data_IF_352824008754
#
_entry.id   IF_352824008754
#
_cell.length_a   1.000
_cell.length_b   1.000
_cell.length_c   1.000
_cell.angle_alpha   90.00
_cell.angle_beta   90.00
_cell.angle_gamma   90.00
#
_symmetry.space_group_name_H-M   'P 1'
#
loop_
_entity.id
_entity.type
_entity.pdbx_description
1 polymer ?
#
# COMPACT_ATOMS: atom_id res chain seq x y z
N UNK A 1 23.75 26.45 7.41
CA UNK A 1 22.54 25.51 6.35
C UNK A 1 21.37 25.74 7.49
N UNK A 2 20.18 25.91 7.30
CA UNK A 2 18.96 26.05 8.21
C UNK A 2 18.58 24.74 8.54
N UNK A 3 17.48 24.58 9.53
CA UNK A 3 16.84 23.33 9.97
C UNK A 3 16.37 22.66 8.03
N UNK A 4 15.45 23.70 7.87
CA UNK A 4 14.40 23.60 6.66
C UNK A 4 15.29 23.20 5.64
N UNK A 5 16.88 23.49 5.25
CA UNK A 5 17.42 23.60 4.02
C UNK A 5 17.68 21.83 4.20
N UNK A 6 17.94 21.73 5.77
CA UNK A 6 18.66 19.91 6.02
C UNK A 6 17.65 19.11 5.88
N UNK A 7 15.65 19.49 6.09
CA UNK A 7 14.64 18.56 5.82
C UNK A 7 14.33 18.53 4.59
N UNK A 8 14.83 19.46 3.86
CA UNK A 8 14.61 19.52 2.17
C UNK A 8 15.76 18.12 1.86
N UNK A 9 16.92 18.79 2.62
CA UNK A 9 17.87 17.91 1.65
C UNK A 9 17.53 16.23 2.39
N UNK A 10 17.19 15.70 2.83
CA UNK A 10 16.09 14.39 3.52
C UNK A 10 15.75 14.01 2.81
N UNK A 11 14.37 15.07 2.43
CA UNK A 11 13.34 14.33 1.99
C UNK A 11 13.72 14.24 0.64
N UNK A 12 14.94 15.18 -0.37
CA UNK A 12 15.21 14.68 -1.46
C UNK A 12 15.99 13.56 -1.66
N UNK A 13 17.02 13.43 -0.41
CA UNK A 13 17.73 12.03 -0.51
C UNK A 13 16.75 10.96 -0.11
N UNK A 14 15.59 10.96 0.21
CA UNK A 14 15.02 9.86 0.43
C UNK A 14 14.68 9.23 -1.20
N UNK A 15 14.10 10.69 -1.81
CA UNK A 15 13.82 10.54 -3.35
C UNK A 15 15.13 9.20 -3.97
N UNK A 16 16.34 9.51 -3.42
CA UNK A 16 17.47 8.67 -4.22
C UNK A 16 17.99 7.56 -3.91
N UNK A 17 17.55 6.88 -2.54
CA UNK A 17 18.06 6.02 -1.65
C UNK A 17 16.97 4.84 -2.29
N UNK A 18 16.63 4.53 -3.20
CA UNK A 18 15.49 3.28 -4.08
C UNK A 18 16.94 2.46 -4.40
N UNK A 19 17.10 1.03 -2.84
CA UNK A 19 18.11 0.54 -3.73
C UNK A 19 17.18 -0.55 -3.47
N UNK A 20 17.94 -1.50 -4.40
CA UNK A 20 17.67 -2.76 -4.80
C UNK A 20 17.16 -4.14 -3.90
N UNK A 21 15.91 -4.74 -4.01
CA UNK A 21 15.30 -6.09 -3.25
C UNK A 21 16.21 -6.93 -3.09
N UNK A 22 16.30 -7.27 -1.82
CA UNK A 22 16.76 -8.99 -1.61
C UNK A 22 15.42 -9.67 -1.05
N UNK A 23 15.45 -10.83 -2.25
CA UNK A 23 14.89 -11.74 -2.22
C UNK A 23 12.92 -10.94 -2.87
N UNK A 24 12.83 -11.57 -4.25
CA UNK A 24 11.95 -11.46 -4.90
C UNK A 24 10.82 -12.63 -3.96
N UNK A 25 10.00 -12.30 -3.55
CA UNK A 25 8.70 -13.20 -3.01
C UNK A 25 7.73 -13.70 -4.33
N UNK A 26 7.88 -12.84 -5.21
CA UNK A 26 6.91 -13.33 -6.47
C UNK A 26 7.56 -13.45 -7.85
N UNK A 27 7.08 -13.86 -8.27
CA UNK A 27 7.45 -13.99 -9.86
C UNK A 27 7.02 -12.45 -10.57
N UNK A 28 8.14 -11.82 -11.46
CA UNK A 28 7.73 -10.84 -12.29
C UNK A 28 6.64 -11.11 -13.07
N UNK A 29 5.75 -10.60 -12.93
CA UNK A 29 4.73 -11.30 -14.07
C UNK A 29 3.26 -9.86 -13.42
N UNK A 30 2.35 -10.03 -14.53
CA UNK A 30 1.22 -9.05 -14.77
C UNK A 30 0.56 -8.70 -13.36
N UNK A 31 0.96 -9.13 -11.97
CA UNK A 31 -0.21 -8.92 -10.83
C UNK A 31 0.53 -7.56 -10.44
N UNK A 32 0.19 -7.35 -9.11
CA UNK A 32 0.49 -6.03 -8.51
C UNK A 32 1.94 -6.43 -7.06
N UNK A 33 2.87 -5.56 -7.43
CA UNK A 33 4.12 -5.46 -6.89
C UNK A 33 3.87 -6.34 -5.42
N UNK A 34 4.75 -7.37 -5.45
CA UNK A 34 4.42 -8.29 -3.97
C UNK A 34 5.29 -7.20 -2.92
N UNK A 35 5.99 -6.02 -3.42
CA UNK A 35 6.31 -4.76 -2.24
C UNK A 35 6.36 -3.68 -2.81
N UNK A 36 5.70 -2.82 -1.98
CA UNK A 36 5.72 -1.43 -2.08
C UNK A 36 6.23 -0.60 -0.58
N UNK A 37 6.97 0.24 -1.13
CA UNK A 37 7.97 0.98 0.06
C UNK A 37 7.47 2.64 0.17
N UNK A 38 7.40 3.10 1.21
CA UNK A 38 6.88 4.74 1.30
C UNK A 38 8.26 5.11 2.25
N UNK A 39 8.87 5.95 1.72
CA UNK A 39 10.25 6.87 2.55
C UNK A 39 9.66 8.19 2.80
N UNK A 40 9.41 8.80 4.03
CA UNK A 40 8.86 10.21 3.86
C UNK A 40 9.96 11.25 5.01
N UNK A 41 9.92 11.92 5.27
CA UNK A 41 11.02 13.12 6.18
C UNK A 41 9.92 13.38 6.97
N UNK A 42 10.28 13.49 8.44
CA UNK A 42 9.28 14.18 8.90
C UNK A 42 9.93 14.78 10.33
N UNK A 43 9.16 16.24 10.63
CA UNK A 43 9.82 16.87 12.26
C UNK A 43 9.13 16.54 13.15
N UNK A 44 9.65 15.83 14.07
CA UNK A 44 8.98 15.41 15.22
C UNK A 44 9.81 15.61 16.70
N UNK A 45 9.21 15.91 17.47
CA UNK A 45 9.85 14.45 19.11
C UNK A 45 10.06 13.27 19.09
N UNK A 46 10.41 12.11 20.18
CA UNK A 46 10.44 11.11 20.21
C UNK A 46 8.88 10.48 20.40
N UNK A 47 8.93 11.70 20.99
CA UNK A 47 7.04 10.93 22.13
C UNK A 47 6.01 11.20 20.69
N UNK A 48 5.98 11.39 19.54
CA UNK A 48 5.26 11.52 18.62
C UNK A 48 4.38 10.39 18.51
N UNK A 49 3.22 10.44 17.57
CA UNK A 49 2.56 9.23 17.38
C UNK A 49 2.26 9.34 15.66
N UNK A 50 3.06 7.97 15.31
CA UNK A 50 2.71 7.39 13.85
C UNK A 50 1.39 6.06 13.94
N UNK A 51 0.11 6.92 13.63
CA UNK A 51 -0.97 5.99 13.42
C UNK A 51 -0.93 5.28 11.59
N UNK A 52 -0.93 4.39 11.44
CA UNK A 52 -1.11 4.07 9.75
C UNK A 52 -2.29 3.57 9.83
N UNK A 53 -2.72 3.50 8.26
CA UNK A 53 -3.82 2.90 7.71
C UNK A 53 -3.41 2.15 6.24
N UNK A 54 -2.46 1.05 6.14
CA UNK A 54 -3.03 0.10 4.86
C UNK A 54 -3.82 -0.39 4.44
N UNK A 55 -4.45 0.20 3.34
CA UNK A 55 -5.98 -0.39 3.01
C UNK A 55 -5.92 -0.52 1.30
N UNK A 56 -6.26 -1.62 1.03
CA UNK A 56 -6.20 -2.71 -0.43
C UNK A 56 -7.53 -3.05 -0.83
N UNK A 57 -7.90 -3.73 -1.73
CA UNK A 57 -9.05 -4.32 -2.19
C UNK A 57 -7.97 -6.14 -1.93
N UNK A 58 -9.17 -6.62 -2.00
CA UNK A 58 -9.26 -8.32 -1.57
C UNK A 58 -10.06 -8.64 -2.40
N UNK A 59 -9.64 -9.57 -3.77
CA UNK A 59 -10.10 -10.69 -4.88
C UNK A 59 -10.82 -11.30 -4.03
N UNK A 60 -12.34 -11.30 -4.81
CA UNK A 60 -13.32 -12.55 -4.06
C UNK A 60 -13.72 -13.06 -5.35
N UNK A 61 -13.90 -14.67 -5.60
CA UNK A 61 -14.72 -15.09 -6.44
C UNK A 61 -16.19 -15.03 -6.40
N UNK A 62 -17.22 -14.74 -6.50
CA UNK A 62 -18.84 -14.66 -6.51
C UNK A 62 -18.95 -15.32 -8.01
N UNK A 63 -19.58 -16.98 -7.48
CA UNK A 63 -19.82 -17.76 -8.60
C UNK A 63 -21.90 -17.89 -7.89
N UNK A 64 -22.79 -17.78 -9.11
CA UNK A 64 -24.04 -18.43 -8.61
C UNK A 64 -24.32 -19.83 -9.26
N UNK A 65 -24.65 -20.74 -8.19
CA UNK A 65 -24.80 -22.10 -8.02
C UNK A 65 -26.43 -22.29 -8.12
N UNK A 66 -26.83 -22.86 -9.92
CA UNK A 66 -28.11 -22.90 -9.75
C UNK A 66 -28.63 -24.19 -8.61
N UNK A 67 -29.38 -24.28 -8.42
CA UNK A 67 -30.42 -25.45 -7.70
C UNK A 67 -31.44 -26.65 -8.30
N UNK A 68 -30.69 -26.38 -9.86
CA UNK A 68 -31.43 -27.01 -10.90
C UNK A 68 -32.74 -25.99 -11.68
N UNK A 69 -33.03 -25.38 -10.83
CA UNK A 69 -34.69 -24.39 -11.27
C UNK A 69 -33.67 -23.52 -12.29
N UNK A 70 -33.80 -23.48 -13.41
CA UNK A 70 -33.55 -22.17 -14.60
C UNK A 70 -33.93 -21.17 -14.77
N UNK A 71 -34.91 -20.56 -14.04
CA UNK A 71 -35.63 -19.51 -13.97
C UNK A 71 -35.95 -18.81 -12.39
N UNK A 72 -34.43 -17.66 -11.99
CA UNK A 72 -34.64 -16.97 -11.69
C UNK A 72 -35.34 -15.59 -10.97
N UNK A 73 -37.33 -16.14 -11.36
CA UNK A 73 -37.71 -14.86 -11.44
C UNK A 73 -37.52 -13.85 -12.37
N UNK A 74 -37.13 -13.49 -13.50
CA UNK A 74 -36.23 -12.46 -13.91
C UNK A 74 -35.25 -11.44 -13.08
N UNK A 75 -34.36 -12.20 -12.29
CA UNK A 75 -33.43 -11.73 -11.48
C UNK A 75 -32.40 -11.95 -12.02
N UNK A 76 -31.46 -11.32 -12.70
CA UNK A 76 -30.20 -11.25 -13.82
C UNK A 76 -28.75 -11.58 -12.81
N UNK A 77 -28.63 -12.93 -12.59
CA UNK A 77 -27.41 -13.06 -11.76
C UNK A 77 -26.11 -13.30 -12.62
N UNK A 78 -25.53 -12.27 -12.52
CA UNK A 78 -24.37 -12.31 -12.76
C UNK A 78 -22.72 -12.87 -12.40
N UNK A 79 -22.51 -14.40 -12.38
CA UNK A 79 -21.11 -14.40 -11.93
C UNK A 79 -20.12 -13.58 -12.34
N UNK A 80 -18.97 -13.24 -11.35
CA UNK A 80 -17.84 -12.37 -11.42
C UNK A 80 -17.05 -12.47 -11.06
N UNK A 81 -16.42 -11.52 -10.53
CA UNK A 81 -15.46 -10.99 -9.24
C UNK A 81 -15.40 -9.59 -8.98
N UNK A 82 -15.45 -9.73 -7.66
CA UNK A 82 -15.71 -8.66 -6.62
C UNK A 82 -14.75 -8.51 -5.83
N UNK A 83 -14.05 -7.20 -5.44
CA UNK A 83 -13.31 -6.53 -4.65
C UNK A 83 -13.49 -5.92 -3.29
N UNK A 84 -13.00 -6.45 -2.32
CA UNK A 84 -13.65 -6.34 -0.75
C UNK A 84 -12.23 -5.32 -0.12
N UNK A 85 -13.04 -4.28 -0.03
CA UNK A 85 -11.90 -3.41 0.94
C UNK A 85 -11.72 -4.35 2.38
N UNK A 86 -9.84 -4.48 2.26
CA UNK A 86 -9.22 -5.13 3.93
C UNK A 86 -8.65 -3.55 4.32
N UNK A 87 -8.40 -3.86 5.62
CA UNK A 87 -7.65 -2.38 6.40
C UNK A 87 -6.90 -3.48 7.41
N UNK A 88 -5.65 -2.52 7.50
CA UNK A 88 -4.04 -2.78 8.83
C UNK A 88 -4.15 -1.47 9.44
N UNK A 89 -4.43 -1.46 10.86
CA UNK A 89 -4.04 -0.49 11.19
C UNK A 89 -3.08 -0.13 12.45
N UNK A 90 -1.38 -0.52 11.98
CA UNK A 90 -0.72 -0.20 13.00
C UNK A 90 -0.58 0.88 13.78
N UNK A 91 0.08 1.32 15.15
CA UNK A 91 -0.17 2.55 15.54
C UNK A 91 1.40 2.16 16.16
N UNK A 92 2.39 2.94 16.33
CA UNK A 92 3.75 2.89 16.66
C UNK A 92 3.98 4.83 17.81
N UNK A 93 4.77 4.66 18.58
CA UNK A 93 5.35 5.53 19.23
C UNK A 93 6.72 6.00 18.45
N UNK A 94 7.33 7.15 18.01
CA UNK A 94 8.46 7.18 17.22
C UNK A 94 9.43 6.77 17.74
N UNK A 95 9.50 6.91 18.99
CA UNK A 95 10.76 6.67 19.62
C UNK A 95 10.89 5.60 19.75
N UNK A 96 9.80 4.00 19.62
CA UNK A 96 9.89 2.98 19.02
C UNK A 96 10.40 2.22 17.91
N UNK A 97 9.96 3.60 16.84
CA UNK A 97 10.45 3.18 15.52
C UNK A 97 11.88 3.92 15.39
N UNK A 98 12.70 4.22 16.27
CA UNK A 98 13.77 5.08 15.98
C UNK A 98 15.04 4.18 17.21
N UNK A 99 13.96 3.56 17.55
CA UNK A 99 15.10 2.14 18.33
C UNK A 99 15.31 0.93 18.20
N UNK A 100 14.48 0.91 16.80
CA UNK A 100 14.54 -0.84 16.48
C UNK A 100 13.29 -1.10 15.05
N UNK A 101 13.51 -1.94 14.13
CA UNK A 101 12.49 -1.85 13.03
C UNK A 101 11.56 -2.78 13.58
N UNK A 102 10.40 -2.34 12.99
CA UNK A 102 8.87 -3.01 13.49
C UNK A 102 8.43 -3.77 12.62
N UNK A 103 8.21 -5.08 12.69
CA UNK A 103 7.57 -5.92 11.87
C UNK A 103 5.88 -6.38 12.45
N UNK A 104 5.13 -5.59 11.74
CA UNK A 104 3.67 -6.68 11.74
C UNK A 104 3.50 -7.73 10.39
N UNK A 105 3.20 -8.96 10.88
CA UNK A 105 2.76 -9.78 10.35
C UNK A 105 0.62 -9.92 10.51
N UNK A 106 0.45 -9.77 9.42
CA UNK A 106 -1.41 -10.12 9.68
C UNK A 106 -1.67 -10.83 7.96
N UNK A 107 -2.50 -11.80 8.98
CA UNK A 107 -3.29 -12.63 7.80
C UNK A 107 -4.58 -12.13 8.04
N UNK A 108 -4.71 -11.89 6.67
CA UNK A 108 -6.27 -12.32 5.90
C UNK A 108 -6.51 -13.38 5.51
N UNK A 109 -7.66 -13.51 6.78
CA UNK A 109 -8.38 -15.44 6.55
C UNK A 109 -8.83 -15.41 5.19
N UNK A 110 -8.80 -16.81 5.08
CA UNK A 110 -9.57 -17.39 3.86
C UNK A 110 -11.12 -16.91 4.17
N UNK A 111 -12.40 -16.89 3.07
CA UNK A 111 -13.73 -16.48 3.14
C UNK A 111 -14.65 -17.39 2.52
N UNK A 112 -15.59 -17.92 3.12
CA UNK A 112 -16.57 -18.34 1.71
C UNK A 112 -17.94 -18.10 2.55
N UNK A 113 -18.35 -17.46 1.96
CA UNK A 113 -20.21 -17.26 2.02
C UNK A 113 -20.60 -17.32 1.57
N UNK A 114 -21.95 -17.84 1.67
CA UNK A 114 -23.31 -18.61 0.56
C UNK A 114 -24.70 -17.95 1.11
N UNK A 115 -25.07 -17.31 -0.24
CA UNK A 115 -26.15 -16.64 -0.23
C UNK A 115 -27.32 -17.53 -0.95
N UNK A 116 -28.65 -17.71 -0.28
CA UNK A 116 -29.28 -18.38 -0.71
C UNK A 116 -30.04 -17.62 -1.48
N UNK A 117 -30.87 -17.82 -2.45
CA UNK A 117 -31.54 -16.97 -3.69
C UNK A 117 -32.93 -18.50 -3.56
N UNK A 118 -33.78 -17.74 -4.03
CA UNK A 118 -35.06 -19.06 -4.77
C UNK A 118 -34.85 -20.35 -5.51
N UNK A 119 -34.00 -19.70 -6.75
CA UNK A 119 -33.47 -20.61 -7.46
C UNK A 119 -32.16 -21.17 -7.54
N UNK A 120 -31.14 -21.29 -6.35
CA UNK A 120 -29.79 -22.10 -6.31
C UNK A 120 -29.21 -20.75 -5.14
N UNK A 121 -27.88 -20.54 -5.14
CA UNK A 121 -26.98 -19.69 -4.24
C UNK A 121 -25.96 -18.43 -5.03
N UNK A 122 -25.89 -17.74 -4.16
CA UNK A 122 -24.73 -16.99 -4.14
C UNK A 122 -23.17 -17.89 -3.63
N UNK A 123 -22.45 -17.89 -4.02
CA UNK A 123 -21.19 -18.41 -3.26
C UNK A 123 -20.11 -17.69 -3.80
N UNK A 124 -19.54 -16.78 -2.89
CA UNK A 124 -18.66 -15.90 -2.36
C UNK A 124 -17.21 -16.26 -2.03
N UNK A 125 -16.25 -16.94 -2.60
CA UNK A 125 -14.65 -17.47 -1.75
C UNK A 125 -13.65 -16.12 -2.18
N UNK A 126 -12.81 -15.94 -0.73
CA UNK A 126 -11.60 -15.49 -0.44
C UNK A 126 -10.44 -16.14 -0.17
N UNK A 127 -9.39 -16.08 -0.76
CA UNK A 127 -8.19 -17.00 -0.40
C UNK A 127 -7.44 -16.13 0.63
N UNK A 128 -6.82 -17.35 1.86
CA UNK A 128 -6.00 -16.22 2.31
C UNK A 128 -4.95 -15.38 2.33
N UNK A 129 -4.56 -14.19 2.75
CA UNK A 129 -3.46 -13.41 2.28
C UNK A 129 -2.45 -13.22 3.68
N UNK A 130 -1.12 -13.41 3.25
CA UNK A 130 0.26 -12.96 4.11
C UNK A 130 0.44 -11.54 4.31
N UNK A 131 0.13 -10.64 4.56
CA UNK A 131 1.06 -9.27 4.44
C UNK A 131 2.04 -8.60 5.94
N UNK A 132 3.08 -8.30 5.41
CA UNK A 132 4.35 -8.42 6.00
C UNK A 132 4.25 -6.38 6.56
N UNK A 133 3.96 -6.02 7.35
CA UNK A 133 4.57 -4.82 7.66
C UNK A 133 5.91 -4.03 7.99
N UNK A 134 6.95 -3.97 7.30
CA UNK A 134 8.06 -3.02 8.18
C UNK A 134 7.67 -1.89 8.50
N UNK A 135 8.34 -1.17 9.60
CA UNK A 135 8.37 0.41 9.47
C UNK A 135 9.32 0.34 10.81
N UNK A 136 10.25 1.33 10.23
CA UNK A 136 11.24 2.11 10.95
C UNK A 136 11.80 3.57 10.99
N UNK A 137 12.48 3.96 11.51
CA UNK A 137 13.10 5.73 11.75
C UNK A 137 14.24 5.97 12.06
N UNK A 138 14.72 6.84 11.33
CA UNK A 138 15.97 6.92 11.21
C UNK A 138 16.42 7.98 11.69
N UNK A 139 16.65 8.76 12.65
CA UNK A 139 17.20 9.89 13.34
C UNK A 139 18.54 10.50 12.32
N UNK A 140 17.91 11.64 11.23
CA UNK A 140 18.93 12.50 10.43
C UNK A 140 20.02 13.09 10.67
N UNK A 141 21.19 12.49 10.53
CA UNK A 141 22.38 13.23 10.55
C UNK A 141 23.05 13.37 9.29
N UNK A 142 23.79 14.61 8.89
CA UNK A 142 24.69 14.55 7.98
C UNK A 142 25.96 15.76 8.67
N UNK A 143 26.90 15.24 8.39
CA UNK A 143 28.60 15.50 8.22
C UNK A 143 28.25 15.43 10.21
N UNK A 144 28.39 14.49 10.68
CA UNK A 144 27.88 14.57 12.00
C UNK A 144 27.52 15.51 13.30
N UNK A 145 26.23 15.95 12.38
CA UNK A 145 25.55 17.18 13.22
C UNK A 145 24.26 16.35 12.83
N UNK A 146 23.65 16.10 14.01
CA UNK A 146 21.96 15.41 14.18
C UNK A 146 21.33 16.50 14.17
N UNK A 147 20.46 16.89 12.56
CA UNK A 147 19.08 17.52 12.44
C UNK A 147 18.30 17.19 13.79
N UNK A 148 17.71 18.57 14.74
CA UNK A 148 17.20 18.27 15.78
C UNK A 148 15.91 18.24 15.36
N UNK A 149 15.45 16.65 15.61
CA UNK A 149 14.15 16.55 15.48
C UNK A 149 13.88 15.96 13.80
N UNK A 150 14.35 15.71 13.25
CA UNK A 150 14.69 15.56 11.42
C UNK A 150 14.74 13.76 11.49
N UNK A 151 13.55 13.41 11.58
CA UNK A 151 13.48 11.94 11.10
C UNK A 151 13.21 11.25 9.63
N UNK A 152 13.98 10.30 9.18
CA UNK A 152 13.37 9.26 8.08
C UNK A 152 12.84 8.64 8.62
N UNK A 153 11.39 8.21 7.91
CA UNK A 153 10.13 7.20 8.54
C UNK A 153 10.68 6.18 7.26
N UNK A 154 10.62 5.02 7.46
CA UNK A 154 10.34 3.99 6.20
C UNK A 154 9.22 2.94 6.07
N UNK A 155 8.88 2.34 5.25
CA UNK A 155 7.20 2.28 5.46
C UNK A 155 7.47 1.05 4.46
N UNK A 156 7.52 -0.04 4.25
CA UNK A 156 7.38 -1.39 3.58
C UNK A 156 6.71 -2.57 3.95
N UNK A 157 5.70 -2.48 2.80
CA UNK A 157 4.62 -3.74 3.02
C UNK A 157 5.06 -4.52 1.69
N UNK A 158 4.87 -5.77 2.37
CA UNK A 158 5.23 -6.90 1.62
C UNK A 158 3.86 -7.78 1.79
N UNK A 159 3.50 -8.59 0.43
CA UNK A 159 2.58 -9.55 0.24
C UNK A 159 3.24 -11.23 0.19
N UNK A 160 3.57 -11.89 1.70
CA UNK A 160 4.62 -12.95 1.60
C UNK A 160 3.41 -14.15 1.48
N UNK A 161 2.74 -13.87 1.43
CA UNK A 161 1.37 -15.30 0.96
C UNK A 161 2.02 -16.38 -0.01
N UNK A 162 1.78 -17.50 0.80
CA UNK A 162 2.85 -18.46 -0.17
C UNK A 162 2.12 -18.71 -1.53
N UNK A 163 2.88 -18.62 -2.64
CA UNK A 163 2.28 -18.40 -4.25
C UNK A 163 2.93 -20.25 -4.62
N UNK A 164 1.35 -20.85 -5.29
CA UNK A 164 1.92 -22.24 -6.05
C UNK A 164 3.08 -21.65 -6.95
N UNK A 165 3.12 -23.19 -7.56
CA UNK A 165 4.68 -22.52 -8.80
C UNK A 165 3.92 -22.09 -10.12
N UNK A 166 2.45 -22.47 -10.26
CA UNK A 166 1.76 -22.46 -11.14
C UNK A 166 1.45 -21.05 -11.35
N UNK A 167 2.14 -20.48 -12.64
CA UNK A 167 1.61 -19.08 -13.36
C UNK A 167 0.31 -18.98 -14.05
N UNK A 168 -0.83 -19.34 -12.80
CA UNK A 168 -1.94 -18.76 -13.68
C UNK A 168 -2.49 -17.39 -13.09
N UNK A 169 -3.01 -16.58 -13.94
CA UNK A 169 -3.15 -14.82 -13.47
C UNK A 169 -3.69 -14.82 -12.46
N UNK A 170 -5.47 -15.93 -12.91
CA UNK A 170 -6.42 -15.67 -11.23
C UNK A 170 -5.93 -15.99 -10.63
N UNK A 171 -4.94 -17.33 -10.25
CA UNK A 171 -4.45 -17.79 -8.83
C UNK A 171 -3.33 -16.37 -8.55
N UNK A 172 -2.66 -15.26 -9.44
CA UNK A 172 -1.98 -14.44 -9.20
C UNK A 172 -2.68 -13.25 -8.20
N UNK A 173 -3.85 -13.16 -8.99
CA UNK A 173 -4.73 -12.13 -8.81
C UNK A 173 -5.90 -12.74 -7.64
N UNK A 174 -6.32 -13.62 -7.16
CA UNK A 174 -6.33 -14.27 -6.05
C UNK A 174 -5.90 -14.10 -4.57
N UNK A 175 -4.46 -13.68 -4.55
CA UNK A 175 -3.43 -13.89 -3.27
C UNK A 175 -2.76 -12.35 -3.66
N UNK A 176 -3.38 -11.48 -4.48
CA UNK A 176 -2.31 -10.25 -4.54
C UNK A 176 -3.24 -8.99 -3.58
N UNK A 177 -2.61 -8.37 -3.38
CA UNK A 177 -2.71 -6.90 -2.47
C UNK A 177 -2.93 -5.89 -3.64
N UNK A 178 -4.68 -5.71 -3.82
CA UNK A 178 -4.73 -4.74 -4.98
C UNK A 178 -5.08 -3.58 -4.88
N UNK A 179 -4.09 -2.34 -5.25
CA UNK A 179 -4.37 -1.56 -5.24
C UNK A 179 -4.29 -0.66 -3.68
N UNK A 180 -2.63 -0.94 -3.16
CA UNK A 180 -2.19 -0.73 -1.64
C UNK A 180 -1.87 0.86 -1.65
N UNK A 181 -2.84 1.13 -0.51
CA UNK A 181 -2.99 2.69 -0.04
C UNK A 181 -2.24 2.72 0.73
N UNK A 182 -1.38 3.45 1.04
CA UNK A 182 -0.81 3.76 2.94
C UNK A 182 -1.36 5.03 3.44
N UNK A 183 -2.06 5.40 4.14
CA UNK A 183 -2.56 6.42 4.95
C UNK A 183 -1.26 6.72 6.00
N UNK A 184 -0.92 7.62 6.93
CA UNK A 184 0.12 8.24 7.38
C UNK A 184 -0.40 9.11 8.35
N UNK A 185 -0.98 9.60 9.26
CA UNK A 185 -1.11 10.48 10.35
C UNK A 185 -0.07 10.53 11.62
N UNK A 186 0.04 11.97 11.58
CA UNK A 186 1.27 12.45 12.46
C UNK A 186 0.19 12.90 14.04
N UNK A 187 0.56 12.55 15.29
CA UNK A 187 0.20 13.40 16.50
C UNK A 187 1.67 13.65 17.03
N UNK A 188 1.66 15.07 17.20
CA UNK A 188 2.70 16.06 17.60
C UNK A 188 4.22 15.76 16.77
N UNK A 189 3.57 15.44 15.05
CA UNK A 189 4.42 15.96 14.00
C UNK A 189 4.15 16.31 13.00
N UNK A 190 4.71 17.05 12.00
CA UNK A 190 5.02 17.12 10.46
C UNK A 190 5.50 16.62 9.93
N UNK A 191 5.02 16.17 8.31
CA UNK A 191 5.86 15.75 7.60
C UNK A 191 6.66 17.00 6.44
N UNK A 192 7.57 16.87 6.16
CA UNK A 192 8.35 17.92 5.16
C UNK A 192 8.17 17.61 3.57
N UNK A 193 7.67 17.91 2.93
CA UNK A 193 7.95 17.89 1.44
C UNK A 193 8.96 18.00 0.70
N UNK A 194 9.31 17.12 -0.03
CA UNK A 194 10.31 17.55 -1.01
C UNK A 194 9.88 18.37 -2.02
N UNK A 195 11.44 19.19 -2.19
CA UNK A 195 11.21 20.43 -3.43
C UNK A 195 10.37 19.72 -4.42
N UNK A 196 10.89 18.80 -5.05
CA UNK A 196 10.23 18.58 -6.55
C UNK A 196 9.70 17.00 -6.45
N UNK A 197 8.85 16.67 -7.09
CA UNK A 197 8.41 15.55 -7.20
C UNK A 197 8.94 14.72 -8.35
N UNK A 198 9.59 13.44 -7.86
CA UNK A 198 10.57 12.79 -8.76
C UNK A 198 9.68 11.18 -9.17
N UNK A 199 9.41 10.51 -10.04
CA UNK A 199 9.04 9.25 -10.73
C UNK A 199 10.10 8.35 -9.29
N UNK A 200 8.69 7.41 -9.08
CA UNK A 200 8.91 6.47 -7.95
C UNK A 200 8.71 5.28 -8.77
N UNK A 201 9.21 3.96 -8.26
CA UNK A 201 9.20 2.60 -8.71
C UNK A 201 8.03 2.17 -7.86
N UNK A 202 7.81 2.51 -6.84
CA UNK A 202 6.79 2.17 -5.89
C UNK A 202 5.14 3.35 -4.96
N UNK A 203 5.69 3.64 -4.17
CA UNK A 203 4.29 4.23 -4.02
C UNK A 203 4.55 6.00 -4.22
N UNK A 204 3.35 6.94 -4.61
CA UNK A 204 3.46 8.15 -4.37
C UNK A 204 2.98 9.10 -3.38
N UNK A 205 4.06 9.37 -2.50
CA UNK A 205 3.11 10.21 -1.13
C UNK A 205 2.81 11.87 -2.04
N UNK A 206 1.63 11.66 -1.39
CA UNK A 206 1.10 13.12 -1.44
C UNK A 206 0.75 13.59 -0.12
N UNK A 207 0.67 14.20 -0.02
CA UNK A 207 0.80 15.47 1.32
C UNK A 207 -0.73 15.97 1.55
N UNK A 208 -1.69 15.34 2.35
CA UNK A 208 -2.65 15.74 2.25
C UNK A 208 -3.09 17.41 3.39
N UNK A 209 -1.86 16.79 4.43
CA UNK A 209 -2.16 17.89 5.35
C UNK A 209 -0.72 18.21 5.80
N UNK A 210 -0.16 19.13 6.93
CA UNK A 210 1.32 18.70 7.14
C UNK A 210 1.18 17.78 7.89
N UNK A 211 0.52 16.98 8.71
CA UNK A 211 0.37 15.80 9.60
C UNK A 211 -0.08 14.98 8.59
N UNK A 212 -0.94 14.40 7.50
CA UNK A 212 -1.47 13.61 7.23
C UNK A 212 -0.76 13.33 5.14
N UNK A 213 -0.21 11.92 5.63
CA UNK A 213 0.47 11.60 4.38
C UNK A 213 -0.69 10.37 3.46
N UNK A 214 -0.67 10.59 2.19
CA UNK A 214 -1.67 9.15 1.39
C UNK A 214 -0.33 8.93 0.36
N UNK A 215 0.31 7.70 0.26
CA UNK A 215 0.79 6.73 -0.37
C UNK A 215 0.17 5.97 -1.33
N UNK A 216 0.19 6.11 -2.04
CA UNK A 216 -0.18 5.55 -3.31
C UNK A 216 0.42 5.08 -4.73
N UNK A 217 -0.26 3.53 -5.02
CA UNK A 217 0.39 2.90 -5.98
C UNK A 217 0.11 3.81 -7.64
N UNK A 218 -1.30 4.15 -7.87
CA UNK A 218 -1.42 5.09 -8.90
C UNK A 218 -0.47 6.95 -8.50
N UNK A 219 0.22 7.39 -9.42
CA UNK A 219 0.61 8.48 -9.15
C UNK A 219 -0.87 9.28 -9.43
N UNK A 220 -1.16 10.19 -8.45
CA UNK A 220 -2.26 10.84 -8.15
C UNK A 220 -2.26 12.13 -8.79
N UNK A 221 -3.00 13.00 -9.44
CA UNK A 221 -2.64 14.28 -10.43
C UNK A 221 -2.14 15.36 -9.08
N UNK A 222 -0.96 15.40 -8.67
CA UNK A 222 -0.87 16.87 -7.54
C UNK A 222 -1.35 17.63 -8.02
N UNK A 223 -1.92 18.33 -9.01
CA UNK A 223 -2.35 19.30 -9.99
C UNK A 223 -3.52 19.10 -10.55
N UNK A 224 -4.59 19.57 -10.62
CA UNK A 224 -5.89 19.55 -11.79
C UNK A 224 -5.14 19.69 -12.73
N UNK A 225 -4.21 20.52 -13.09
CA UNK A 225 -4.13 20.97 -14.68
C UNK A 225 -2.46 19.90 -15.11
N UNK A 226 -2.19 18.76 -14.59
CA UNK A 226 -1.26 18.24 -15.32
C UNK A 226 -2.29 17.13 -16.08
N UNK A 227 -1.94 17.23 -17.54
CA UNK A 227 -2.59 16.51 -18.62
C UNK A 227 -2.51 14.83 -18.21
N UNK A 228 -3.28 14.30 -18.31
CA UNK A 228 -3.07 12.79 -17.69
C UNK A 228 -2.62 11.99 -19.73
N UNK A 229 -1.29 11.89 -19.65
CA UNK A 229 -1.17 12.12 -20.18
C UNK A 229 -1.35 10.24 -21.01
N UNK A 230 -2.46 9.67 -21.27
CA UNK A 230 -2.80 8.36 -22.19
C UNK A 230 -1.38 8.42 -23.39
N UNK A 231 -0.85 7.29 -22.93
CA UNK A 231 0.02 6.79 -24.65
C UNK A 231 -1.08 7.21 -25.60
N UNK A 232 -0.91 8.05 -26.31
CA UNK A 232 -1.40 8.03 -27.84
C UNK A 232 -1.04 6.97 -28.34
N UNK A 233 -1.46 5.73 -28.81
CA UNK A 233 -1.76 4.62 -29.43
C UNK A 233 -0.85 5.46 -30.52
N UNK A 234 0.19 4.54 -31.43
CA UNK A 234 0.74 5.12 -32.26
C UNK A 234 0.61 4.36 -33.24
N UNK A 235 -0.80 4.71 -34.77
CA UNK A 235 -0.55 4.41 -35.68
C UNK A 235 -0.97 2.92 -35.91
N UNK A 236 -2.19 3.44 -36.67
CA UNK A 236 -2.85 2.84 -37.87
C UNK A 236 -4.09 3.40 -38.66
#
# INVERSE_FOLDING_TARGET
>A
MSDVELARDLADSLLLAAGRPRRALAPPGPGAASRVRADCALRAEPDALVRMRLRFLHFQARRVEPDGVADCHGIALHPGDEAVAEEIAPEYRLADLLAAEHTLVRVVPARRTVEPLVCGRVVRSRWPIHVLVRTRAEAFARAGRRAQGLTRLSIEVLNVTDWPHSLDPDDALRRSLLVPHLIVALDGAVFVPPDRPRERDDLWPVLLAGDLLLASPVPLPDRPDMPITGRRAAGA
#
